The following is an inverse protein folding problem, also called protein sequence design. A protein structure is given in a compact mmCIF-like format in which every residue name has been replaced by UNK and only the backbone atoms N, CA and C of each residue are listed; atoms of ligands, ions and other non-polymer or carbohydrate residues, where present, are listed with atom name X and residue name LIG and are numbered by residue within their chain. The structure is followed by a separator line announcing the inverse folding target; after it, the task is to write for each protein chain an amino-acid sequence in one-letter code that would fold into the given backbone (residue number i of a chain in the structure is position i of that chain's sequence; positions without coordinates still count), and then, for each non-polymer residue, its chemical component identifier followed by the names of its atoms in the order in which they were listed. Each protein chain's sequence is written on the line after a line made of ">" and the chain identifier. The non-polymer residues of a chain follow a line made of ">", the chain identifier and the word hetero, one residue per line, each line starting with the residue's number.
data_IF_965469839744
#
_entry.id   IF_965469839744
#
_cell.length_a   1.000
_cell.length_b   1.000
_cell.length_c   1.000
_cell.angle_alpha   90.00
_cell.angle_beta   90.00
_cell.angle_gamma   90.00
#
_symmetry.space_group_name_H-M   'P 1'
#
loop_
_entity.id
_entity.type
_entity.pdbx_description
1 polymer ?
#
# COMPACT_ATOMS: atom_id res chain seq x y z
N UNK A 1 30.25 33.06 -26.02
CA UNK A 1 29.47 32.21 -24.77
C UNK A 1 28.52 31.95 -24.22
N UNK A 2 27.25 31.29 -24.93
CA UNK A 2 26.04 30.97 -24.45
C UNK A 2 26.09 30.08 -23.41
N UNK A 3 25.79 30.51 -21.89
CA UNK A 3 25.54 29.51 -20.81
C UNK A 3 24.44 29.02 -21.26
N UNK A 4 24.13 27.70 -21.78
CA UNK A 4 22.49 27.21 -21.84
C UNK A 4 22.64 26.83 -20.06
N UNK A 5 21.85 27.74 -19.68
CA UNK A 5 21.08 27.48 -18.50
C UNK A 5 20.20 25.91 -18.47
N UNK A 6 20.95 24.75 -18.18
CA UNK A 6 20.09 23.34 -18.49
C UNK A 6 18.66 23.63 -17.08
N UNK A 7 17.66 23.87 -18.07
CA UNK A 7 16.54 23.77 -17.49
C UNK A 7 16.10 22.53 -16.94
N UNK A 8 16.00 21.97 -16.01
CA UNK A 8 15.94 20.85 -15.35
C UNK A 8 14.27 20.24 -15.69
N UNK A 9 14.49 19.28 -16.82
CA UNK A 9 13.50 18.19 -17.55
C UNK A 9 12.20 17.84 -16.52
N UNK A 10 11.34 18.30 -16.70
CA UNK A 10 10.22 18.19 -16.24
C UNK A 10 10.05 16.66 -15.53
N UNK A 11 10.08 16.10 -14.64
CA UNK A 11 9.83 14.81 -14.02
C UNK A 11 8.27 14.82 -14.69
N UNK A 12 8.02 15.10 -15.74
CA UNK A 12 6.88 14.89 -16.16
C UNK A 12 6.51 13.66 -16.58
N UNK A 13 6.64 12.68 -16.73
CA UNK A 13 5.61 11.17 -16.83
C UNK A 13 4.70 10.59 -15.67
N UNK A 14 4.22 9.92 -16.28
CA UNK A 14 3.33 9.23 -15.39
C UNK A 14 3.77 8.98 -14.14
N UNK A 15 5.27 9.31 -13.28
CA UNK A 15 5.53 9.05 -11.81
C UNK A 15 4.84 10.57 -10.97
N UNK A 16 4.82 11.55 -11.89
CA UNK A 16 3.88 12.69 -10.85
C UNK A 16 2.48 12.15 -10.35
N UNK A 17 1.53 12.20 -11.01
CA UNK A 17 0.29 11.75 -11.01
C UNK A 17 -0.15 10.21 -10.29
N UNK A 18 0.92 9.37 -10.57
CA UNK A 18 1.31 8.07 -10.06
C UNK A 18 1.67 8.23 -8.12
N UNK A 19 2.55 9.41 -8.25
CA UNK A 19 2.71 9.15 -6.77
C UNK A 19 1.75 10.15 -5.88
N UNK A 20 1.09 10.98 -6.24
CA UNK A 20 -0.04 11.34 -5.98
C UNK A 20 -1.48 10.44 -5.22
N UNK A 21 -1.86 9.53 -6.42
CA UNK A 21 -2.64 8.67 -6.06
C UNK A 21 -2.49 7.75 -5.19
N UNK A 22 -1.06 7.11 -5.23
CA UNK A 22 -0.53 6.32 -4.31
C UNK A 22 -0.77 6.74 -2.87
N UNK A 23 -0.59 7.84 -2.73
CA UNK A 23 -0.69 9.07 -1.60
C UNK A 23 -1.97 8.81 -1.05
N UNK A 24 -2.68 9.33 -2.17
CA UNK A 24 -4.21 8.91 -2.01
C UNK A 24 -5.10 7.65 -1.65
N UNK A 25 -4.59 6.96 -2.10
CA UNK A 25 -4.66 5.41 -2.07
C UNK A 25 -4.25 4.71 0.06
N UNK A 26 -3.36 5.30 -0.23
CA UNK A 26 -2.78 5.09 1.18
C UNK A 26 -3.58 5.73 2.34
N UNK A 27 -3.92 6.62 2.24
CA UNK A 27 -4.68 7.57 3.06
C UNK A 27 -6.29 7.06 2.66
N UNK A 28 -6.74 7.28 1.82
CA UNK A 28 -8.27 6.38 1.87
C UNK A 28 -8.46 5.33 2.13
N UNK A 29 -7.18 4.39 1.57
CA UNK A 29 -7.44 2.77 2.25
C UNK A 29 -7.12 2.79 3.59
N UNK A 30 -6.85 3.19 4.11
CA UNK A 30 -6.33 3.17 5.90
C UNK A 30 -7.58 3.44 6.71
N UNK A 31 -8.38 4.73 5.86
CA UNK A 31 -9.30 5.33 6.57
C UNK A 31 -10.85 4.73 6.20
N UNK A 32 -10.76 3.60 5.08
CA UNK A 32 -11.47 2.70 4.64
C UNK A 32 -12.03 2.16 5.13
N UNK A 33 -10.71 1.27 5.74
CA UNK A 33 -10.42 0.01 6.06
C UNK A 33 -10.91 -0.08 7.47
N UNK A 34 -10.79 1.37 8.37
CA UNK A 34 -11.10 1.38 9.60
C UNK A 34 -12.58 1.38 9.93
N UNK A 35 -12.84 2.23 9.21
CA UNK A 35 -14.68 2.49 8.88
C UNK A 35 -15.06 1.31 8.83
N UNK A 36 -14.98 0.89 7.91
CA UNK A 36 -15.06 -0.61 7.65
C UNK A 36 -14.99 -1.65 9.10
N UNK A 37 -13.66 -1.84 9.33
CA UNK A 37 -13.81 -2.45 10.64
C UNK A 37 -14.28 -2.14 11.72
N UNK A 38 -14.65 -1.16 11.79
CA UNK A 38 -15.71 -0.54 13.17
C UNK A 38 -17.24 -1.16 12.79
N UNK A 39 -17.55 -0.93 11.56
CA UNK A 39 -19.11 -1.24 11.48
C UNK A 39 -19.28 -2.65 11.17
N UNK A 40 -18.46 -3.52 11.22
CA UNK A 40 -18.36 -4.91 11.48
C UNK A 40 -18.12 -5.51 12.48
N UNK A 41 -17.63 -4.25 13.69
CA UNK A 41 -17.68 -5.09 14.88
C UNK A 41 -18.28 -4.78 15.98
N UNK A 42 -19.65 -4.34 15.41
CA UNK A 42 -20.76 -3.73 16.57
C UNK A 42 -20.53 -5.04 17.93
N UNK A 43 -19.89 -5.95 18.05
CA UNK A 43 -20.19 -7.01 18.73
C UNK A 43 -19.10 -7.73 19.26
N UNK A 44 -17.70 -6.89 19.05
CA UNK A 44 -16.41 -7.39 19.22
C UNK A 44 -16.04 -6.25 20.30
N UNK A 45 -15.60 -6.91 21.19
CA UNK A 45 -14.30 -6.40 22.49
C UNK A 45 -14.06 -5.45 22.19
N UNK A 46 -13.76 -4.57 22.71
CA UNK A 46 -13.02 -2.78 22.09
C UNK A 46 -11.66 -3.13 22.32
N UNK A 47 -10.77 -4.24 23.27
CA UNK A 47 -9.35 -4.56 23.05
C UNK A 47 -8.90 -5.25 22.44
N UNK A 48 -9.99 -5.67 21.60
CA UNK A 48 -9.65 -6.87 20.30
C UNK A 48 -10.30 -5.94 18.92
N UNK A 49 -10.83 -4.99 18.91
CA UNK A 49 -10.97 -3.85 18.32
C UNK A 49 -9.84 -3.18 17.89
N UNK A 50 -9.19 -3.21 19.03
CA UNK A 50 -7.85 -1.77 18.84
C UNK A 50 -6.92 -2.11 18.31
N UNK A 51 -6.48 -3.72 18.75
CA UNK A 51 -5.60 -4.32 18.15
C UNK A 51 -6.01 -4.82 16.89
N UNK A 52 -6.93 -5.23 16.14
CA UNK A 52 -7.92 -5.08 15.01
C UNK A 52 -7.57 -4.23 13.94
N UNK A 53 -7.20 -2.94 14.89
CA UNK A 53 -7.18 -1.67 13.59
C UNK A 53 -5.92 -1.95 13.71
N UNK A 54 -5.15 -1.63 14.65
CA UNK A 54 -3.48 -1.46 14.45
C UNK A 54 -2.59 -2.77 13.58
N UNK A 55 -3.28 -3.87 13.22
CA UNK A 55 -3.12 -4.95 12.45
C UNK A 55 -3.27 -4.45 10.81
N UNK A 56 -4.84 -3.74 10.72
CA UNK A 56 -5.22 -3.92 9.47
C UNK A 56 -4.40 -2.54 9.43
N UNK A 57 -4.28 -0.81 9.91
CA UNK A 57 -3.41 -0.43 9.43
C UNK A 57 -2.15 -0.57 9.06
N UNK A 58 -1.55 -1.84 10.14
CA UNK A 58 0.19 -1.94 10.06
C UNK A 58 0.51 -1.96 8.42
N UNK A 59 0.05 -1.92 7.26
CA UNK A 59 0.45 -2.64 5.79
C UNK A 59 0.62 -1.00 5.41
N UNK A 60 -0.51 -0.57 5.79
CA UNK A 60 -0.42 1.09 4.83
C UNK A 60 0.20 2.00 5.72
N UNK A 61 0.72 1.90 6.80
CA UNK A 61 1.80 2.41 7.24
C UNK A 61 2.77 1.99 6.84
N UNK A 62 3.52 0.86 6.69
CA UNK A 62 4.42 0.40 6.09
C UNK A 62 4.96 0.78 4.40
N UNK A 63 3.45 1.29 3.76
CA UNK A 63 3.66 1.67 2.18
C UNK A 63 3.38 3.06 2.20
N UNK A 64 3.22 3.63 3.54
CA UNK A 64 3.20 5.09 3.78
C UNK A 64 4.81 5.82 4.21
N UNK A 65 5.82 4.96 5.13
CA UNK A 65 6.87 4.79 4.93
C UNK A 65 7.59 4.85 3.52
N UNK A 66 7.65 3.74 3.19
CA UNK A 66 8.27 3.41 1.79
C UNK A 66 7.83 4.38 0.83
N UNK A 67 6.66 4.89 0.64
CA UNK A 67 6.09 6.30 -0.20
C UNK A 67 7.31 6.97 0.31
N UNK A 68 7.68 7.97 1.43
CA UNK A 68 8.23 8.64 1.89
C UNK A 68 10.05 8.72 1.43
N UNK A 69 10.29 7.56 1.94
CA UNK A 69 11.78 7.27 1.38
C UNK A 69 12.00 6.95 -0.32
N UNK A 70 10.69 7.21 -0.85
CA UNK A 70 11.14 6.47 -2.55
C UNK A 70 11.87 7.29 -3.05
N UNK A 71 11.34 8.74 -2.37
CA UNK A 71 12.29 10.09 -3.08
C UNK A 71 13.70 9.73 -3.75
N UNK A 72 14.38 9.04 -3.86
CA UNK A 72 15.85 9.12 -3.60
C UNK A 72 15.85 7.95 -4.74
N UNK A 73 14.85 7.04 -5.17
CA UNK A 73 15.11 5.65 -5.87
C UNK A 73 15.05 5.66 -6.92
N UNK A 74 15.54 4.67 -8.01
CA UNK A 74 15.78 4.41 -9.35
C UNK A 74 13.81 4.48 -9.69
N UNK A 75 13.37 4.86 -11.12
CA UNK A 75 12.29 5.27 -11.93
C UNK A 75 11.38 4.38 -11.24
N UNK A 76 12.15 2.90 -12.08
CA UNK A 76 11.31 1.79 -12.02
C UNK A 76 10.87 1.19 -10.72
N UNK A 77 11.33 1.31 -9.60
CA UNK A 77 11.51 0.80 -8.60
C UNK A 77 10.47 1.87 -7.59
N UNK A 78 10.43 2.81 -7.86
CA UNK A 78 9.68 4.01 -7.63
C UNK A 78 7.88 3.53 -8.69
N UNK A 79 7.70 3.21 -9.37
CA UNK A 79 6.81 2.86 -10.02
C UNK A 79 6.34 1.69 -10.00
N UNK A 80 7.00 0.45 -9.29
CA UNK A 80 6.63 -1.04 -8.67
C UNK A 80 6.06 -0.60 -7.42
N UNK A 81 6.70 0.28 -6.55
CA UNK A 81 5.88 0.48 -5.38
C UNK A 81 4.89 1.30 -5.84
N UNK A 82 4.73 2.50 -6.52
CA UNK A 82 3.37 2.77 -6.20
C UNK A 82 2.14 2.21 -6.57
N UNK A 83 2.69 1.15 -7.94
CA UNK A 83 1.31 0.20 -8.16
C UNK A 83 1.32 -0.74 -7.69
N UNK A 84 1.91 -1.41 -6.22
CA UNK A 84 1.79 -2.07 -5.46
C UNK A 84 0.87 -1.39 -4.02
N UNK A 85 0.80 0.06 -3.78
CA UNK A 85 0.66 0.56 -3.05
C UNK A 85 -1.03 0.49 -3.75
N UNK A 86 -1.34 0.99 -4.71
CA UNK A 86 -2.93 1.02 -5.49
C UNK A 86 -3.34 -0.41 -5.24
N UNK A 87 -2.47 -1.53 -5.73
CA UNK A 87 -3.08 -2.78 -5.85
C UNK A 87 -3.34 -3.31 -4.41
N UNK A 88 -2.39 -2.82 -3.32
CA UNK A 88 -3.12 -3.47 -2.30
C UNK A 88 -4.29 -2.45 -1.53
N UNK A 89 -4.12 -1.80 -1.75
CA UNK A 89 -5.79 -0.53 -1.50
C UNK A 89 -6.32 -0.92 -1.76
N UNK A 90 -6.73 -0.78 -3.40
CA UNK A 90 -8.23 -1.41 -3.87
C UNK A 90 -8.17 -3.17 -3.53
N UNK A 91 -7.53 -3.88 -3.50
CA UNK A 91 -7.50 -5.32 -2.59
C UNK A 91 -8.18 -5.61 -1.76
N UNK A 92 -7.71 -4.55 -1.00
CA UNK A 92 -8.04 -4.81 0.39
C UNK A 92 -9.55 -4.09 0.85
N UNK A 93 -9.65 -3.08 0.16
CA UNK A 93 -10.74 -2.17 0.12
C UNK A 93 -12.11 -3.38 -0.33
N UNK A 94 -11.79 -3.65 -1.82
CA UNK A 94 -12.96 -4.26 -2.05
C UNK A 94 -13.32 -5.85 -1.16
N UNK A 95 -12.38 -6.16 -0.82
CA UNK A 95 -12.56 -7.86 0.30
C UNK A 95 -13.36 -7.27 1.67
N UNK A 96 -12.87 -6.07 2.23
CA UNK A 96 -13.59 -5.40 3.60
C UNK A 96 -15.28 -4.82 2.95
N UNK A 97 -15.34 -4.51 1.87
CA UNK A 97 -16.48 -3.63 1.16
C UNK A 97 -17.64 -5.10 0.79
N UNK A 98 -17.19 -6.16 0.25
CA UNK A 98 -17.82 -7.34 0.37
C UNK A 98 -17.86 -8.06 1.56
N UNK A 99 -16.97 -8.05 2.32
CA UNK A 99 -17.08 -8.97 3.59
C UNK A 99 -18.29 -7.67 4.61
N UNK A 100 -18.33 -6.30 4.89
CA UNK A 100 -19.41 -5.72 5.25
C UNK A 100 -20.53 -5.60 4.95
N UNK A 101 -20.56 -5.75 3.56
CA UNK A 101 -22.09 -5.93 2.81
C UNK A 101 -22.41 -7.20 2.03
N UNK A 102 -21.94 -8.01 1.92
CA UNK A 102 -21.92 -9.14 1.21
C UNK A 102 -22.13 -10.26 1.99
N UNK A 103 -23.33 -11.17 1.73
CA UNK A 103 -23.40 -12.51 2.83
C UNK A 103 -22.54 -12.91 3.07
N UNK A 104 -22.36 -12.55 4.46
CA UNK A 104 -21.11 -13.43 5.41
C UNK A 104 -21.12 -15.08 5.37
N UNK A 105 -19.85 -15.65 4.33
CA UNK A 105 -19.36 -16.92 4.05
C UNK A 105 -18.47 -17.28 5.15
N UNK A 106 -17.82 -16.46 5.49
CA UNK A 106 -16.39 -16.61 6.43
C UNK A 106 -16.88 -15.83 8.12
N UNK A 107 -15.99 -16.94 8.86
CA UNK A 107 -16.52 -16.46 9.99
C UNK A 107 -16.17 -15.31 10.02
N UNK A 108 -17.08 -14.44 11.15
CA UNK A 108 -17.04 -12.70 11.51
C UNK A 108 -15.26 -11.94 11.58
N UNK A 109 -14.98 -11.59 11.45
CA UNK A 109 -13.13 -11.46 11.55
C UNK A 109 -12.00 -11.50 10.98
N UNK A 110 -12.12 -12.71 9.94
CA UNK A 110 -10.98 -13.65 10.02
C UNK A 110 -10.94 -12.61 8.45
N UNK A 111 -11.17 -12.12 7.81
CA UNK A 111 -10.93 -11.20 6.52
C UNK A 111 -10.29 -10.14 6.89
N UNK A 112 -10.25 -9.44 8.59
CA UNK A 112 -9.61 -8.35 9.24
C UNK A 112 -8.03 -8.97 9.46
N UNK A 113 -8.04 -10.20 9.48
CA UNK A 113 -6.69 -10.80 9.95
C UNK A 113 -6.06 -11.35 8.77
N UNK A 114 -6.49 -12.05 7.81
CA UNK A 114 -6.04 -12.20 6.26
C UNK A 114 -5.94 -11.47 5.77
N UNK A 115 -6.63 -10.30 4.98
CA UNK A 115 -6.16 -9.57 4.34
C UNK A 115 -4.77 -8.56 4.37
N UNK A 116 -4.79 -8.21 5.76
CA UNK A 116 -3.11 -7.52 6.20
C UNK A 116 -2.02 -8.38 6.14
N UNK A 117 -2.37 -9.72 6.71
CA UNK A 117 -1.37 -10.91 6.20
C UNK A 117 -1.06 -11.25 5.05
N UNK A 118 -2.15 -11.58 4.05
CA UNK A 118 -1.82 -11.72 2.37
C UNK A 118 -1.06 -10.45 1.92
N UNK A 119 -1.37 -8.79 2.32
CA UNK A 119 -0.64 -7.30 2.38
C UNK A 119 0.96 -7.75 2.54
N UNK A 120 1.34 -8.16 3.97
CA UNK A 120 2.87 -8.25 4.23
C UNK A 120 3.19 -9.22 3.41
N UNK A 121 2.67 -10.76 3.10
CA UNK A 121 3.39 -11.73 2.07
C UNK A 121 3.45 -10.56 0.66
N UNK A 122 3.01 -10.43 0.10
CA UNK A 122 2.92 -9.56 -1.16
C UNK A 122 3.89 -8.46 -0.96
N UNK A 123 4.30 -7.73 -0.42
CA UNK A 123 4.97 -6.79 -0.40
C UNK A 123 6.26 -7.34 0.14
N UNK A 124 6.41 -8.32 0.86
CA UNK A 124 7.67 -9.24 0.97
C UNK A 124 8.69 -9.79 -0.16
N UNK A 125 7.44 -10.43 -0.76
CA UNK A 125 7.86 -11.21 -2.60
C UNK A 125 8.60 -9.99 -3.02
N UNK A 126 7.71 -8.73 -3.84
CA UNK A 126 7.88 -7.66 -4.08
C UNK A 126 9.72 -7.44 -3.82
N UNK A 127 9.90 -7.01 -2.45
CA UNK A 127 10.61 -6.94 -1.87
C UNK A 127 12.05 -7.97 -2.34
N UNK A 128 11.81 -8.58 -2.08
CA UNK A 128 12.78 -9.88 -2.16
C UNK A 128 12.87 -9.77 -3.58
N UNK A 129 12.29 -9.73 -4.69
CA UNK A 129 12.32 -9.68 -6.24
C UNK A 129 13.59 -8.91 -6.42
N UNK A 130 12.81 -7.35 -6.09
CA UNK A 130 13.54 -5.85 -6.27
C UNK A 130 14.57 -6.07 -6.05
N UNK A 131 15.34 -6.95 -4.80
CA UNK A 131 16.50 -6.95 -3.79
C UNK A 131 17.39 -8.20 -4.94
N UNK A 132 16.59 -8.73 -5.39
CA UNK A 132 17.35 -10.12 -6.47
C UNK A 132 17.67 -9.25 -7.68
N UNK A 133 17.32 -8.59 -8.43
CA UNK A 133 16.99 -7.86 -9.63
C UNK A 133 18.06 -6.78 -9.19
N UNK A 134 18.34 -6.00 -8.27
CA UNK A 134 19.21 -5.34 -8.16
C UNK A 134 20.66 -5.46 -8.15
N UNK A 135 21.01 -6.52 -7.76
CA UNK A 135 21.72 -7.87 -7.27
C UNK A 135 22.41 -8.04 -9.10
N UNK A 136 21.89 -8.45 -9.43
CA UNK A 136 22.13 -9.29 -11.23
C UNK A 136 22.60 -7.82 -12.04
N UNK A 137 21.68 -6.77 -11.68
CA UNK A 137 22.64 -5.56 -12.40
C UNK A 137 23.69 -4.61 -12.13
N UNK A 138 24.31 -5.34 -11.24
CA UNK A 138 25.37 -4.89 -11.00
C UNK A 138 26.60 -5.30 -11.82
N UNK A 139 27.14 -4.87 -12.53
CA UNK A 139 28.61 -5.29 -13.38
C UNK A 139 29.69 -5.43 -12.96
N UNK A 140 30.32 -6.61 -12.87
CA UNK A 140 31.56 -6.56 -11.78
C UNK A 140 33.04 -5.75 -12.41
#
# INVERSE_FOLDING_TARGET
>A
MKAQAHAPKPEGGLVGPLRVSALIAVVAGGLGSLALLVRAAERTPRLLLFLLAIWVLSPFKTLAIAHRMSKGWPVPTRATLYGLIVLVTFASLAIYVDDAFGHRTAQAGFVYVAVPAGSWLLMAIVASITAISGKLSRPR
#
